data_IF_979962763322
#
_entry.id   IF_979962763322
#
_cell.length_a   1.000
_cell.length_b   1.000
_cell.length_c   1.000
_cell.angle_alpha   90.00
_cell.angle_beta   90.00
_cell.angle_gamma   90.00
#
_symmetry.space_group_name_H-M   'P 1'
#
loop_
_entity.id
_entity.type
_entity.pdbx_description
1 polymer ?
#
# COMPACT_ATOMS: atom_id res chain seq x y z
N UNK A 1 -4.36 -13.21 -0.15
CA UNK A 1 -3.11 -12.76 0.14
C UNK A 1 -2.87 -11.96 1.40
N UNK A 2 -2.07 -12.78 2.26
CA UNK A 2 -1.87 -12.42 4.09
C UNK A 2 -1.27 -10.86 4.40
N UNK A 3 -0.27 -11.03 3.16
CA UNK A 3 0.12 -9.72 3.71
C UNK A 3 -0.22 -8.51 3.79
N UNK A 4 -1.29 -8.11 2.72
CA UNK A 4 -2.53 -6.85 3.43
C UNK A 4 -3.39 -7.60 4.41
N UNK A 5 -3.71 -8.20 4.51
CA UNK A 5 -4.69 -8.52 5.66
C UNK A 5 -3.89 -8.08 6.80
N UNK A 6 -2.69 -8.44 7.17
CA UNK A 6 -1.66 -8.33 8.05
C UNK A 6 -1.50 -6.71 8.78
N UNK A 7 -1.29 -5.96 7.33
CA UNK A 7 -0.62 -4.65 7.46
C UNK A 7 -2.22 -3.62 6.94
N UNK A 8 -3.66 -4.46 7.13
CA UNK A 8 -4.41 -2.92 6.44
C UNK A 8 -4.98 -2.43 7.87
N UNK A 9 -4.89 -3.32 9.00
CA UNK A 9 -5.62 -2.52 10.16
C UNK A 9 -4.65 -1.35 10.52
N UNK A 10 -3.30 -1.81 10.10
CA UNK A 10 -2.30 -0.16 10.89
C UNK A 10 -2.26 0.78 9.61
N UNK A 11 -2.72 0.60 8.38
CA UNK A 11 -3.27 1.43 7.22
C UNK A 11 -4.52 1.91 7.06
N UNK A 12 -4.60 4.12 7.97
CA UNK A 12 -5.91 4.51 7.23
C UNK A 12 -6.33 4.32 5.79
N UNK A 13 -7.65 4.65 6.03
CA UNK A 13 -8.22 4.34 4.98
C UNK A 13 -8.26 4.80 3.47
N UNK A 14 -7.06 6.40 3.52
CA UNK A 14 -6.34 6.63 2.68
C UNK A 14 -5.17 6.79 3.10
N UNK A 15 -4.47 6.35 2.07
CA UNK A 15 -2.84 6.44 2.54
C UNK A 15 -2.08 6.81 1.53
N UNK A 16 -0.18 7.19 1.84
CA UNK A 16 0.26 7.47 0.98
C UNK A 16 1.44 6.06 0.63
N UNK A 17 2.20 6.60 -0.27
CA UNK A 17 3.07 5.10 -0.34
C UNK A 17 4.28 4.92 0.58
N UNK A 18 4.56 6.08 1.01
CA UNK A 18 5.73 6.37 2.50
C UNK A 18 5.00 5.62 3.54
N UNK A 19 3.34 6.49 3.95
CA UNK A 19 3.02 5.56 4.94
C UNK A 19 3.35 4.16 4.68
N UNK A 20 2.88 3.42 3.75
CA UNK A 20 2.58 1.60 3.23
C UNK A 20 4.25 1.75 3.76
N UNK A 21 5.20 2.19 3.43
CA UNK A 21 6.27 1.63 2.86
C UNK A 21 6.95 1.59 4.79
N UNK A 22 6.78 2.83 5.40
CA UNK A 22 6.82 2.81 7.23
C UNK A 22 5.95 1.56 8.01
N UNK A 23 4.70 1.33 7.46
CA UNK A 23 4.28 -0.07 8.04
C UNK A 23 5.11 -1.13 7.34
N UNK A 24 5.46 -1.30 6.43
CA UNK A 24 6.10 -2.56 5.98
C UNK A 24 7.46 -2.29 6.35
N UNK A 25 8.10 -1.51 7.57
CA UNK A 25 9.37 -1.01 7.89
C UNK A 25 10.49 -0.98 6.70
N UNK A 26 10.15 -0.30 5.63
CA UNK A 26 11.05 -0.53 4.18
C UNK A 26 11.80 0.86 4.55
N UNK A 27 12.48 0.64 4.34
CA UNK A 27 13.39 2.48 3.81
C UNK A 27 13.40 2.67 2.12
N UNK A 28 13.57 4.30 2.45
CA UNK A 28 12.79 5.19 0.58
C UNK A 28 14.09 4.33 -0.46
N UNK A 29 15.14 3.70 0.15
CA UNK A 29 15.98 2.99 -1.18
C UNK A 29 14.98 2.11 -2.26
N UNK A 30 13.64 0.99 -1.14
CA UNK A 30 12.93 0.29 -1.77
C UNK A 30 11.53 0.57 -2.16
N UNK A 31 11.23 1.64 -2.49
CA UNK A 31 10.01 2.64 -3.00
C UNK A 31 9.58 1.20 -4.36
N UNK A 32 10.96 0.99 -5.53
CA UNK A 32 10.13 0.14 -6.35
C UNK A 32 9.57 -1.30 -5.62
N UNK A 33 9.60 -1.63 -4.71
CA UNK A 33 9.28 -3.37 -4.30
C UNK A 33 7.89 -2.67 -3.75
N UNK A 34 7.63 -1.52 -3.25
CA UNK A 34 6.23 -0.62 -2.47
C UNK A 34 5.63 -0.58 -3.91
N UNK A 35 6.53 0.06 -4.78
CA UNK A 35 5.29 0.32 -5.98
C UNK A 35 4.64 -0.91 -6.64
N UNK A 36 5.67 -2.25 -6.84
CA UNK A 36 4.91 -3.42 -7.06
C UNK A 36 3.98 -4.06 -6.22
N UNK A 37 4.13 -4.35 -4.96
CA UNK A 37 2.92 -4.78 -4.27
C UNK A 37 1.72 -3.76 -4.17
N UNK A 38 1.83 -2.50 -4.10
CA UNK A 38 0.57 -1.54 -4.12
C UNK A 38 -0.43 -1.81 -6.21
N UNK A 39 0.82 -1.93 -6.98
CA UNK A 39 0.36 -2.67 -8.10
C UNK A 39 -0.49 -4.05 -7.84
N UNK A 40 0.14 -4.58 -6.96
CA UNK A 40 -0.44 -5.95 -7.18
C UNK A 40 -2.15 -6.12 -6.24
N UNK A 41 -1.97 -5.04 -5.22
CA UNK A 41 -3.27 -4.93 -4.85
C UNK A 41 -4.04 -4.00 -4.89
N UNK A 42 -3.65 -3.16 -6.04
CA UNK A 42 -4.58 -2.35 -6.91
C UNK A 42 -5.34 -3.60 -7.90
N UNK A 43 -4.53 -4.38 -8.28
CA UNK A 43 -4.97 -5.21 -9.79
C UNK A 43 -6.34 -6.85 -8.93
N UNK A 44 -5.77 -6.73 -8.07
CA UNK A 44 -6.52 -7.31 -6.84
C UNK A 44 -8.15 -6.84 -6.28
N UNK A 45 -8.04 -5.72 -6.50
CA UNK A 45 -9.10 -4.85 -5.58
C UNK A 45 -9.34 -4.67 -4.09
N UNK A 46 -8.51 -5.01 -3.94
CA UNK A 46 -7.86 -4.18 -2.40
C UNK A 46 -7.37 -3.00 -2.06
N UNK A 47 -7.35 -2.19 -2.96
CA UNK A 47 -7.00 -0.89 -3.43
C UNK A 47 -7.19 0.02 -4.12
N UNK A 48 -7.62 0.99 -4.17
CA UNK A 48 -7.68 2.24 -5.32
C UNK A 48 -6.68 3.12 -5.52
N UNK A 49 -6.30 3.29 -6.94
CA UNK A 49 -5.56 4.42 -6.66
C UNK A 49 -6.11 6.05 -7.16
N UNK A 50 -5.94 6.74 -5.65
CA UNK A 50 -6.49 8.27 -5.65
C UNK A 50 -5.90 9.62 -6.32
N UNK A 51 -4.30 9.28 -5.98
CA UNK A 51 -3.44 10.25 -6.91
C UNK A 51 -2.29 10.12 -6.95
N UNK A 52 -1.71 10.99 -7.54
CA UNK A 52 -0.02 10.29 -7.41
C UNK A 52 0.52 10.14 -5.81
N UNK A 53 1.08 8.90 -5.76
CA UNK A 53 1.63 8.28 -4.44
C UNK A 53 0.05 8.23 -3.24
N UNK A 54 -1.21 7.91 -4.07
CA UNK A 54 -2.33 8.25 -2.72
C UNK A 54 -2.86 6.63 -3.32
N UNK A 55 -3.39 6.09 -2.13
CA UNK A 55 -4.12 4.89 -2.09
C UNK A 55 -5.65 4.78 -1.36
N UNK A 56 -6.43 4.35 -1.58
CA UNK A 56 -7.51 4.27 -0.39
C UNK A 56 -7.74 2.53 -0.71
N UNK A 57 -8.25 2.22 0.85
CA UNK A 57 -8.52 0.74 1.23
C UNK A 57 -10.32 0.96 0.27
N UNK A 58 -10.21 -0.17 -0.32
CA UNK A 58 -11.59 -0.81 -0.75
C UNK A 58 -11.92 -1.73 0.20
N UNK A 59 -11.37 -2.90 0.65
CA UNK A 59 -11.37 -4.16 1.30
C UNK A 59 -10.51 -3.82 2.83
#
# INVERSE_FOLDING_TARGET
MGLFNNIKDKLPKQFSIFQFMTVLGIGASKVRIARNLLKQFHQKGYIKRIGKNMYEKIK
#
